data_IF_037359515506
#
_entry.id   IF_037359515506
#
_cell.length_a   1.000
_cell.length_b   1.000
_cell.length_c   1.000
_cell.angle_alpha   90.00
_cell.angle_beta   90.00
_cell.angle_gamma   90.00
#
_symmetry.space_group_name_H-M   'P 1'
#
loop_
_entity.id
_entity.type
_entity.pdbx_description
1 polymer ?
#
# COMPACT_ATOMS: atom_id res chain seq x y z
N UNK A 1 -7.65 4.43 -63.38
CA UNK A 1 -9.02 3.38 -63.77
C UNK A 1 -8.31 2.19 -62.79
N UNK A 2 -8.77 1.93 -61.82
CA UNK A 2 -8.41 0.89 -61.35
C UNK A 2 -9.28 -0.89 -61.88
N UNK A 3 -8.58 -1.68 -62.32
CA UNK A 3 -9.33 -2.79 -63.04
C UNK A 3 -9.23 -3.69 -61.94
N UNK A 4 -10.46 -3.42 -61.06
CA UNK A 4 -11.22 -4.50 -60.30
C UNK A 4 -11.86 -5.98 -61.06
N UNK A 5 -11.02 -6.93 -61.37
CA UNK A 5 -10.73 -8.00 -61.87
C UNK A 5 -12.13 -8.82 -60.94
N UNK A 6 -13.07 -9.35 -61.39
CA UNK A 6 -14.08 -10.01 -60.00
C UNK A 6 -13.47 -10.98 -59.44
N UNK A 7 -12.31 -12.27 -60.00
CA UNK A 7 -11.65 -12.99 -59.47
C UNK A 7 -10.78 -12.43 -58.11
N UNK A 8 -10.83 -11.50 -57.74
CA UNK A 8 -10.04 -10.76 -56.63
C UNK A 8 -11.07 -10.53 -55.52
N UNK A 9 -12.22 -10.48 -55.51
CA UNK A 9 -13.02 -10.00 -54.32
C UNK A 9 -13.68 -11.16 -53.00
N UNK A 10 -12.98 -12.94 -54.05
CA UNK A 10 -13.05 -13.76 -52.71
C UNK A 10 -12.01 -13.38 -52.21
N UNK A 11 -10.80 -13.36 -52.35
CA UNK A 11 -9.66 -13.66 -51.91
C UNK A 11 -9.03 -12.06 -51.33
N UNK A 12 -9.89 -11.13 -51.78
CA UNK A 12 -10.05 -10.09 -50.63
C UNK A 12 -10.70 -10.18 -49.11
N UNK A 13 -11.92 -10.68 -49.46
CA UNK A 13 -12.55 -11.09 -48.28
C UNK A 13 -12.29 -12.01 -47.77
N UNK A 14 -11.79 -13.13 -48.15
CA UNK A 14 -11.20 -13.93 -47.29
C UNK A 14 -9.88 -13.45 -46.25
N UNK A 15 -9.43 -12.72 -46.88
CA UNK A 15 -7.99 -11.93 -46.17
C UNK A 15 -8.69 -11.10 -45.52
N UNK A 16 -9.34 -10.01 -45.47
CA UNK A 16 -9.82 -9.18 -44.72
C UNK A 16 -10.59 -9.86 -43.40
N UNK A 17 -11.19 -10.96 -43.52
CA UNK A 17 -12.07 -11.96 -42.87
C UNK A 17 -11.19 -12.64 -41.54
N UNK A 18 -9.86 -12.75 -42.26
CA UNK A 18 -9.43 -14.26 -41.48
C UNK A 18 -8.09 -13.05 -40.81
N UNK A 19 -7.80 -12.19 -41.12
CA UNK A 19 -7.30 -11.17 -39.96
C UNK A 19 -8.17 -10.53 -38.76
N UNK A 20 -9.00 -10.63 -38.94
CA UNK A 20 -10.35 -10.30 -37.88
C UNK A 20 -10.44 -11.29 -37.07
N UNK A 21 -10.70 -12.89 -37.33
CA UNK A 21 -10.61 -14.06 -36.70
C UNK A 21 -9.48 -14.25 -36.40
N UNK A 22 -8.62 -13.52 -36.76
CA UNK A 22 -7.01 -14.33 -35.87
C UNK A 22 -6.94 -13.00 -34.04
N UNK A 23 -7.79 -11.88 -34.65
CA UNK A 23 -7.22 -10.74 -33.49
C UNK A 23 -8.37 -10.89 -32.47
N UNK A 24 -9.75 -11.71 -32.70
CA UNK A 24 -10.29 -12.16 -31.84
C UNK A 24 -10.23 -13.15 -31.13
N UNK A 25 -9.46 -13.85 -31.31
CA UNK A 25 -8.75 -15.35 -30.67
C UNK A 25 -7.55 -14.92 -29.77
N UNK A 26 -6.82 -14.30 -30.27
CA UNK A 26 -5.81 -13.26 -29.20
C UNK A 26 -6.70 -12.30 -28.24
N UNK A 27 -7.67 -11.65 -28.42
CA UNK A 27 -8.10 -11.18 -26.92
C UNK A 27 -8.66 -12.36 -26.32
N UNK A 28 -8.96 -13.52 -26.44
CA UNK A 28 -9.23 -14.33 -25.61
C UNK A 28 -8.53 -15.21 -25.11
N UNK A 29 -7.00 -15.37 -25.50
CA UNK A 29 -6.45 -16.14 -24.49
C UNK A 29 -5.45 -14.93 -23.67
N UNK A 30 -5.90 -14.19 -23.11
CA UNK A 30 -5.81 -13.03 -21.89
C UNK A 30 -6.76 -13.82 -21.09
N UNK A 31 -6.48 -15.04 -20.13
CA UNK A 31 -7.05 -15.45 -19.16
C UNK A 31 -6.61 -14.58 -18.08
N UNK A 32 -7.76 -14.73 -16.56
CA UNK A 32 -8.25 -14.03 -15.71
C UNK A 32 -6.35 -14.10 -15.24
N UNK A 33 -5.43 -14.80 -14.91
CA UNK A 33 -4.01 -15.23 -14.84
C UNK A 33 -3.82 -13.70 -15.47
N UNK A 34 -3.53 -13.79 -16.40
CA UNK A 34 -2.84 -12.78 -17.36
C UNK A 34 -3.39 -10.99 -16.88
N UNK A 35 -4.55 -11.10 -16.71
CA UNK A 35 -5.17 -10.17 -16.37
C UNK A 35 -4.63 -9.76 -14.63
N UNK A 36 -4.53 -10.63 -13.70
CA UNK A 36 -3.98 -10.67 -12.53
C UNK A 36 -2.45 -10.18 -12.32
N UNK A 37 -1.30 -11.06 -13.28
CA UNK A 37 -0.42 -10.38 -13.45
C UNK A 37 0.30 -8.82 -13.99
N UNK A 38 -0.71 -8.85 -14.81
CA UNK A 38 -0.73 -7.10 -15.38
C UNK A 38 -1.32 -6.47 -14.26
N UNK A 39 -2.00 -6.87 -13.37
CA UNK A 39 -2.33 -5.81 -12.16
C UNK A 39 -1.71 -5.74 -11.12
N UNK A 40 -0.77 -7.30 -10.53
CA UNK A 40 0.07 -7.02 -9.75
C UNK A 40 1.37 -5.97 -10.58
N UNK A 41 1.63 -6.50 -11.60
CA UNK A 41 2.79 -5.70 -12.33
C UNK A 41 2.42 -4.17 -12.62
N UNK A 42 1.51 -3.14 -12.07
CA UNK A 42 1.57 -2.11 -11.74
C UNK A 42 2.28 -0.98 -10.49
N UNK A 43 3.27 -2.14 -10.00
CA UNK A 43 4.34 -1.98 -8.91
C UNK A 43 3.57 -1.50 -7.45
N UNK A 44 2.81 -0.05 -7.59
CA UNK A 44 1.66 -0.01 -6.02
C UNK A 44 1.13 -0.61 -5.61
N UNK A 45 0.62 -1.82 -5.82
CA UNK A 45 0.22 -2.98 -5.58
C UNK A 45 1.20 -3.74 -4.86
N UNK A 46 1.97 -4.41 -5.53
CA UNK A 46 3.27 -5.29 -4.34
C UNK A 46 3.26 -4.23 -3.39
N UNK A 47 4.12 -3.29 -3.70
CA UNK A 47 4.91 -2.41 -2.24
C UNK A 47 3.94 -2.14 -1.15
N UNK A 48 2.63 -1.53 -1.53
CA UNK A 48 1.54 -1.92 -0.45
C UNK A 48 0.99 -2.88 0.27
N UNK A 49 0.79 -3.85 -0.56
CA UNK A 49 0.57 -5.27 -0.09
C UNK A 49 2.02 -5.86 0.99
N UNK A 50 3.22 -5.78 0.21
CA UNK A 50 4.83 -6.15 1.39
C UNK A 50 4.48 -5.27 2.04
N UNK A 51 4.23 -4.27 2.74
CA UNK A 51 4.33 -3.38 3.84
C UNK A 51 3.32 -3.97 4.71
N UNK A 52 1.35 -4.24 4.57
CA UNK A 52 0.90 -4.68 4.93
C UNK A 52 1.11 -5.89 5.74
N UNK A 53 1.86 -7.13 5.50
CA UNK A 53 2.12 -8.42 5.47
C UNK A 53 3.54 -8.27 6.12
N UNK A 54 4.34 -7.54 5.81
CA UNK A 54 5.39 -7.22 7.10
C UNK A 54 5.07 -6.25 8.10
N UNK A 55 4.49 -5.30 8.38
CA UNK A 55 4.11 -4.84 9.40
C UNK A 55 3.06 -5.30 10.63
N UNK A 56 2.61 -6.72 9.88
CA UNK A 56 1.53 -7.64 10.33
C UNK A 56 2.40 -8.73 11.02
N UNK A 57 3.34 -8.86 10.64
CA UNK A 57 4.69 -9.56 11.35
C UNK A 57 5.67 -9.08 12.35
N UNK A 58 5.75 -7.86 12.38
CA UNK A 58 6.16 -7.08 13.62
C UNK A 58 5.19 -6.90 14.55
N UNK A 59 4.27 -6.56 14.65
CA UNK A 59 3.10 -6.57 14.80
C UNK A 59 3.07 -8.04 15.99
N UNK A 60 3.01 -8.82 15.38
CA UNK A 60 2.89 -9.95 16.19
C UNK A 60 4.06 -10.83 16.83
N UNK A 61 5.25 -9.98 16.30
CA UNK A 61 6.61 -10.23 17.00
C UNK A 61 6.61 -9.65 18.49
N UNK A 62 5.77 -8.19 18.64
CA UNK A 62 5.44 -7.36 20.05
C UNK A 62 4.39 -7.84 20.53
N UNK A 63 3.41 -8.17 19.99
CA UNK A 63 2.53 -8.44 21.03
C UNK A 63 3.41 -9.69 21.76
N UNK A 64 4.10 -10.81 21.04
CA UNK A 64 4.34 -11.84 22.10
C UNK A 64 5.66 -11.36 22.72
N UNK A 65 5.87 -10.70 22.81
CA UNK A 65 7.01 -9.55 23.74
C UNK A 65 6.07 -9.24 24.59
N UNK A 66 4.87 -9.06 24.50
CA UNK A 66 4.23 -8.29 25.60
C UNK A 66 3.14 -9.10 26.56
N UNK A 67 3.17 -9.80 25.45
CA UNK A 67 1.89 -10.86 26.35
C UNK A 67 2.50 -11.97 26.87
N UNK A 68 3.82 -12.40 26.43
CA UNK A 68 4.61 -13.56 27.56
C UNK A 68 5.57 -13.07 28.76
N UNK A 69 5.79 -11.78 28.61
CA UNK A 69 6.86 -10.72 29.21
C UNK A 69 6.01 -10.08 30.15
N UNK A 70 5.62 -8.74 29.65
CA UNK A 70 4.90 -7.40 30.05
C UNK A 70 3.52 -7.93 30.78
N UNK A 71 2.71 -8.79 30.39
CA UNK A 71 1.66 -9.03 30.62
C UNK A 71 1.75 -9.66 32.18
N UNK A 72 2.53 -10.65 32.22
CA UNK A 72 3.07 -11.08 33.64
C UNK A 72 3.69 -10.52 34.82
N UNK A 73 4.74 -9.72 34.17
CA UNK A 73 5.58 -8.74 34.92
C UNK A 73 4.00 -7.78 35.55
N UNK A 74 3.38 -7.36 35.06
CA UNK A 74 2.00 -6.57 35.29
C UNK A 74 0.97 -7.28 36.56
N UNK A 75 0.71 -8.01 35.86
CA UNK A 75 0.26 -8.93 36.56
C UNK A 75 0.36 -9.54 38.23
N UNK A 76 1.84 -9.80 38.06
CA UNK A 76 2.68 -9.96 39.21
C UNK A 76 2.58 -8.34 40.30
N UNK A 77 2.69 -6.86 39.56
CA UNK A 77 2.83 -6.10 40.42
C UNK A 77 1.45 -5.39 40.62
N UNK A 78 0.22 -5.65 40.12
CA UNK A 78 -0.80 -5.42 39.77
C UNK A 78 -1.97 -6.54 40.36
N UNK A 79 -1.70 -7.74 41.04
CA UNK A 79 -2.37 -8.84 41.24
C UNK A 79 -3.30 -9.18 40.95
N UNK A 80 -3.75 -9.25 39.11
CA UNK A 80 -4.38 -9.95 38.35
C UNK A 80 -3.55 -9.88 37.39
N UNK A 81 -3.21 -11.05 36.21
CA UNK A 81 -3.11 -10.95 34.83
C UNK A 81 -3.87 -10.20 33.93
N UNK A 82 -4.70 -10.24 34.30
CA UNK A 82 -5.96 -9.38 33.52
C UNK A 82 -6.96 -8.95 34.35
N UNK A 83 -7.45 -7.86 33.94
CA UNK A 83 -8.11 -6.92 35.28
C UNK A 83 -9.39 -7.19 34.39
N UNK A 84 -9.98 -8.49 33.69
CA UNK A 84 -11.20 -8.84 33.36
C UNK A 84 -12.49 -9.32 34.06
N UNK A 85 -11.90 -9.82 35.31
CA UNK A 85 -12.56 -9.93 36.32
C UNK A 85 -12.43 -8.52 37.25
N UNK A 86 -12.15 -7.82 37.41
CA UNK A 86 -12.63 -6.54 38.11
C UNK A 86 -13.60 -6.03 37.51
N UNK A 87 -14.47 -5.64 37.74
CA UNK A 87 -15.83 -4.92 37.38
C UNK A 87 -16.82 -5.76 36.30
N UNK A 88 -16.55 -6.91 36.77
CA UNK A 88 -17.70 -8.26 35.73
C UNK A 88 -18.67 -8.16 36.73
N UNK A 89 -19.73 -7.31 35.31
CA UNK A 89 -21.50 -7.31 36.24
C UNK A 89 -21.93 -7.92 35.29
N UNK A 90 -22.35 -9.14 35.36
CA UNK A 90 -23.48 -10.08 34.84
C UNK A 90 -24.96 -10.09 35.05
N UNK A 91 -25.53 -9.24 33.96
CA UNK A 91 -26.74 -9.04 33.99
C UNK A 91 -27.58 -9.83 33.25
N UNK A 92 -28.42 -10.95 33.20
CA UNK A 92 -29.12 -11.40 32.33
C UNK A 92 -28.49 -12.13 31.46
N UNK A 93 -27.36 -13.22 31.71
CA UNK A 93 -26.86 -13.96 30.54
C UNK A 93 -25.29 -13.42 29.92
N UNK A 94 -25.55 -11.69 30.08
CA UNK A 94 -24.66 -10.51 28.98
C UNK A 94 -23.38 -10.24 30.48
N UNK A 95 -22.13 -10.78 29.90
CA UNK A 95 -20.87 -10.51 31.02
C UNK A 95 -20.24 -8.88 30.53
N UNK A 96 -20.71 -8.09 31.07
CA UNK A 96 -20.24 -6.97 30.53
C UNK A 96 -18.88 -6.49 31.41
N UNK A 97 -17.70 -7.04 31.18
CA UNK A 97 -16.52 -6.60 31.59
C UNK A 97 -15.56 -5.63 31.21
N UNK A 98 -16.09 -4.20 32.35
CA UNK A 98 -15.03 -3.49 31.78
C UNK A 98 -14.13 -3.14 32.35
N UNK A 99 -13.46 -4.54 33.38
CA UNK A 99 -11.97 -4.83 32.97
C UNK A 99 -11.23 -5.00 31.92
N UNK A 100 -12.03 -5.54 31.20
CA UNK A 100 -11.47 -6.29 29.83
C UNK A 100 -11.31 -5.52 28.42
N UNK A 101 -11.90 -4.12 28.78
CA UNK A 101 -11.80 -2.98 27.95
C UNK A 101 -10.81 -2.16 28.73
N UNK A 102 -10.71 -1.79 29.94
CA UNK A 102 -9.49 -1.70 30.32
C UNK A 102 -7.87 -1.65 30.02
N UNK A 103 -7.89 -3.36 30.05
CA UNK A 103 -6.80 -4.59 29.89
C UNK A 103 -6.42 -4.18 28.41
N UNK A 104 -7.22 -4.22 27.22
CA UNK A 104 -7.22 -3.97 26.07
C UNK A 104 -6.80 -2.65 25.95
N UNK A 105 -6.57 -1.62 26.63
CA UNK A 105 -6.09 0.11 25.97
C UNK A 105 -4.98 -0.35 27.07
N UNK A 106 -4.40 -0.57 28.03
CA UNK A 106 -3.18 -1.12 28.84
C UNK A 106 -2.21 -1.73 27.84
N UNK A 107 -2.80 -3.39 27.10
CA UNK A 107 -1.94 -3.60 25.96
C UNK A 107 -1.79 -2.86 24.96
N UNK A 108 -3.07 -2.08 24.04
CA UNK A 108 -2.45 -1.16 23.31
C UNK A 108 -1.87 -0.77 23.68
N UNK A 109 -1.36 0.06 24.66
CA UNK A 109 -0.41 1.19 24.87
C UNK A 109 0.90 0.58 25.31
N UNK A 110 1.09 -0.36 25.64
CA UNK A 110 2.54 -1.17 25.52
C UNK A 110 2.82 -1.78 24.64
N UNK A 111 1.86 -2.25 23.68
CA UNK A 111 2.49 -2.71 22.00
C UNK A 111 3.15 -1.10 21.59
N UNK A 112 2.20 -0.53 21.54
CA UNK A 112 2.46 1.21 20.97
C UNK A 112 3.87 1.62 21.50
N UNK A 113 3.88 1.97 22.29
CA UNK A 113 5.11 2.02 23.38
C UNK A 113 6.41 0.91 22.98
N UNK A 114 6.40 -0.56 22.97
CA UNK A 114 7.25 -1.19 22.66
C UNK A 114 8.00 -1.13 20.98
N UNK A 115 6.33 -0.51 19.99
CA UNK A 115 6.67 -0.79 18.71
C UNK A 115 7.87 0.70 18.64
N UNK A 116 7.04 1.63 18.87
CA UNK A 116 7.79 3.03 19.19
C UNK A 116 9.70 2.57 19.45
N UNK A 117 9.64 2.19 20.41
CA UNK A 117 10.94 1.80 20.92
C UNK A 117 11.83 1.24 20.45
N UNK A 118 11.29 -0.19 19.80
CA UNK A 118 12.19 -1.35 19.24
C UNK A 118 11.92 -1.22 17.65
N UNK A 119 11.38 0.15 17.28
CA UNK A 119 11.30 -0.17 15.74
C UNK A 119 11.65 1.77 15.17
N UNK A 120 10.73 2.10 15.78
CA UNK A 120 10.79 3.87 15.03
C UNK A 120 11.84 4.61 16.27
N UNK A 121 12.65 4.33 17.14
CA UNK A 121 13.69 5.26 17.75
C UNK A 121 15.02 4.99 17.09
N UNK A 122 15.21 3.40 16.74
CA UNK A 122 16.42 3.20 15.72
C UNK A 122 16.48 3.64 14.40
N UNK A 123 14.94 3.42 13.94
CA UNK A 123 15.22 4.29 12.70
C UNK A 123 15.55 5.67 12.89
N UNK A 124 14.43 6.49 13.51
CA UNK A 124 14.65 7.71 13.66
C UNK A 124 15.90 8.64 13.90
N UNK A 125 16.91 7.38 14.83
CA UNK A 125 18.31 7.21 15.36
C UNK A 125 19.16 7.00 14.08
N UNK A 126 18.88 6.57 13.15
CA UNK A 126 19.50 5.48 12.05
C UNK A 126 19.27 7.00 11.18
N UNK A 127 18.23 7.84 10.74
CA UNK A 127 17.90 8.81 9.94
C UNK A 127 18.10 9.73 10.35
N UNK A 128 18.65 10.09 11.84
CA UNK A 128 19.35 11.44 12.02
C UNK A 128 20.86 11.31 12.14
N UNK A 129 21.17 10.30 11.89
CA UNK A 129 22.97 9.48 10.95
C UNK A 129 22.86 9.74 9.72
N UNK A 130 22.02 9.16 9.14
CA UNK A 130 21.64 9.31 7.36
C UNK A 130 20.59 10.14 7.29
N UNK A 131 20.75 11.54 7.77
CA UNK A 131 19.67 12.40 7.20
C UNK A 131 20.44 13.29 5.43
N UNK A 132 21.58 12.72 5.64
CA UNK A 132 21.92 12.99 4.12
C UNK A 132 21.57 11.53 3.18
N UNK A 133 21.34 10.45 3.44
CA UNK A 133 20.81 9.55 2.80
C UNK A 133 18.98 9.63 2.64
N UNK A 134 18.53 10.26 3.66
CA UNK A 134 16.78 10.19 3.45
C UNK A 134 16.46 10.95 2.51
N UNK A 135 17.46 12.29 2.10
CA UNK A 135 17.90 12.72 0.60
C UNK A 135 17.78 11.23 -0.03
N UNK A 136 18.66 10.40 -0.13
CA UNK A 136 18.39 8.98 -0.89
C UNK A 136 17.03 8.49 -1.35
N UNK A 137 16.87 8.41 0.18
CA UNK A 137 15.07 7.45 0.01
C UNK A 137 13.76 8.15 -0.66
N UNK A 138 13.90 9.56 -0.18
CA UNK A 138 13.36 10.40 -1.07
C UNK A 138 14.05 10.44 -2.63
N UNK A 139 15.10 10.24 -2.75
CA UNK A 139 15.30 10.06 -4.51
C UNK A 139 15.38 8.44 -5.11
N UNK A 140 15.03 7.62 -4.21
CA UNK A 140 14.32 6.16 -4.65
C UNK A 140 13.45 6.11 -5.47
N UNK A 141 12.24 7.15 -4.27
CA UNK A 141 10.79 7.48 -5.06
C UNK A 141 11.05 8.25 -5.48
N UNK A 142 11.64 8.37 -6.93
CA UNK A 142 12.24 9.35 -8.31
C UNK A 142 11.05 10.40 -8.32
N UNK A 143 11.46 11.65 -8.50
CA UNK A 143 10.71 12.43 -8.49
C UNK A 143 9.08 12.05 -8.62
N UNK A 144 8.02 12.26 -7.45
CA UNK A 144 6.84 12.14 -7.48
C UNK A 144 6.29 12.82 -8.49
N UNK A 145 5.91 11.82 -9.33
CA UNK A 145 4.65 12.44 -10.59
C UNK A 145 4.32 13.92 -10.12
N UNK A 146 3.82 14.09 -8.95
CA UNK A 146 3.78 15.30 -8.44
C UNK A 146 4.89 16.79 -8.51
N UNK A 147 5.76 16.06 -8.25
CA UNK A 147 7.29 17.50 -8.44
C UNK A 147 7.40 17.30 -10.20
N UNK A 148 7.29 16.34 -11.38
CA UNK A 148 7.47 16.33 -12.20
C UNK A 148 6.55 17.55 -12.60
N UNK A 149 5.28 16.83 -12.35
CA UNK A 149 3.88 18.15 -12.93
C UNK A 149 4.47 19.51 -12.38
N UNK A 150 4.84 19.74 -10.97
CA UNK A 150 4.89 21.38 -10.29
C UNK A 150 5.90 21.60 -11.53
N UNK A 151 7.10 21.08 -11.60
CA UNK A 151 8.44 21.65 -12.49
C UNK A 151 7.71 21.90 -13.67
N UNK A 152 6.83 21.12 -14.71
CA UNK A 152 6.23 21.44 -15.88
C UNK A 152 5.40 22.52 -15.69
N UNK A 153 4.67 22.47 -14.46
CA UNK A 153 3.29 23.33 -14.77
C UNK A 153 4.42 25.14 -14.65
N UNK A 154 5.82 25.08 -13.36
CA UNK A 154 6.07 26.11 -13.23
C UNK A 154 6.57 27.03 -14.96
N UNK A 155 6.77 25.79 -15.46
CA UNK A 155 8.04 26.08 -17.25
C UNK A 155 6.71 26.53 -17.97
N UNK A 156 5.75 26.31 -17.99
CA UNK A 156 4.13 26.59 -18.70
C UNK A 156 4.00 27.49 -18.31
N UNK A 157 3.79 28.19 -16.62
CA UNK A 157 3.56 29.28 -16.32
C UNK A 157 4.59 30.72 -16.52
N UNK A 158 5.94 30.12 -17.10
CA UNK A 158 6.48 31.08 -17.31
C UNK A 158 6.72 31.43 -18.47
N UNK A 159 6.20 30.95 -19.22
CA UNK A 159 6.15 30.45 -21.22
C UNK A 159 5.56 31.66 -21.26
N UNK A 160 4.21 31.36 -20.69
CA UNK A 160 2.94 31.85 -20.77
C UNK A 160 3.13 33.80 -20.16
N UNK A 161 4.14 33.97 -18.79
CA UNK A 161 4.26 35.15 -18.33
C UNK A 161 4.78 36.10 -19.77
N UNK A 162 5.73 35.15 -20.43
CA UNK A 162 6.78 35.53 -20.84
C UNK A 162 5.87 36.25 -22.23
N UNK A 163 5.34 34.84 -22.67
CA UNK A 163 4.53 35.63 -23.54
C UNK A 163 3.08 36.31 -23.67
N UNK A 164 2.66 36.55 -22.61
CA UNK A 164 1.46 37.65 -22.02
C UNK A 164 2.27 38.92 -22.26
N UNK A 165 3.56 38.99 -21.74
CA UNK A 165 4.72 40.63 -21.77
C UNK A 165 5.14 41.03 -23.02
N UNK A 166 5.10 40.00 -24.23
CA UNK A 166 5.68 40.65 -25.66
C UNK A 166 4.34 40.74 -26.40
N UNK A 167 3.35 40.55 -25.95
CA UNK A 167 2.09 41.04 -26.47
C UNK A 167 1.51 42.33 -25.97
N UNK A 168 1.94 43.03 -25.19
CA UNK A 168 1.97 44.53 -24.65
C UNK A 168 3.07 45.09 -25.53
#
# INVERSE_FOLDING_TARGET
MSNHNPMNIATDFAKATGGTARKVVALTDKGPLNGFKKFLSRGSMIDMAVGVVMGSAVTAVVNSIVDNLISPLIGMIGGVPDLSGLLTITFNNSTVSFGAILNALINFLLVGVAVYFCVILPINKLRDLTAAQDEADAEEQGPSVEEQTLATLREIRDELKKANNSAE
#
